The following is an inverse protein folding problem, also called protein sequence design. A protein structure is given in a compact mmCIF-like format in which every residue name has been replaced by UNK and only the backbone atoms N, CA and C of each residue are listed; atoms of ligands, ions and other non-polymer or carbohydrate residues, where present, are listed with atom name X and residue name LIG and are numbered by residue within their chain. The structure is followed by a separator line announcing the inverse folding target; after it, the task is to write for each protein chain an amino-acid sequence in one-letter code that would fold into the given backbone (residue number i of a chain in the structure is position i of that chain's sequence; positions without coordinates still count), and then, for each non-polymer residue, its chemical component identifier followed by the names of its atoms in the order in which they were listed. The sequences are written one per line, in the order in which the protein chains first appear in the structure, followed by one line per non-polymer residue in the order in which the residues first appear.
data_IF_413125717314
#
_entry.id   IF_413125717314
#
_cell.length_a   1.000
_cell.length_b   1.000
_cell.length_c   1.000
_cell.angle_alpha   90.00
_cell.angle_beta   90.00
_cell.angle_gamma   90.00
#
_symmetry.space_group_name_H-M   'P 1'
#
loop_
_entity.id
_entity.type
_entity.pdbx_description
1 polymer ?
#
# COMPACT_ATOMS: atom_id res chain seq x y z
N UNK A 1 -52.35 -20.37 19.30
CA UNK A 1 -51.82 -21.82 19.07
C UNK A 1 -50.62 -21.73 18.38
N UNK A 2 -50.32 -20.62 16.86
CA UNK A 2 -49.84 -20.79 15.92
C UNK A 2 -48.44 -20.18 16.33
N UNK A 3 -48.86 -19.02 17.40
CA UNK A 3 -47.67 -18.00 18.29
C UNK A 3 -46.68 -18.96 19.35
N UNK A 4 -47.78 -19.81 19.92
CA UNK A 4 -47.06 -20.67 21.09
C UNK A 4 -46.15 -21.51 20.53
N UNK A 5 -46.54 -22.17 19.50
CA UNK A 5 -45.69 -23.68 18.70
C UNK A 5 -44.63 -22.61 17.64
N UNK A 6 -44.64 -21.76 17.51
CA UNK A 6 -43.38 -20.70 17.01
C UNK A 6 -42.52 -20.41 18.21
N UNK A 7 -42.60 -20.26 19.03
CA UNK A 7 -42.50 -19.39 20.15
C UNK A 7 -41.42 -20.43 20.92
N UNK A 8 -41.98 -21.38 21.14
CA UNK A 8 -41.57 -22.94 21.23
C UNK A 8 -40.57 -23.64 20.63
N UNK A 9 -40.85 -23.72 19.11
CA UNK A 9 -39.87 -23.89 18.16
C UNK A 9 -38.27 -22.80 17.86
N UNK A 10 -38.26 -21.38 18.55
CA UNK A 10 -37.44 -20.86 18.78
C UNK A 10 -36.70 -20.96 19.95
N UNK A 11 -37.52 -21.40 21.00
CA UNK A 11 -36.91 -22.06 22.24
C UNK A 11 -36.38 -23.52 22.27
N UNK A 12 -37.19 -24.32 21.18
CA UNK A 12 -36.26 -25.82 20.79
C UNK A 12 -35.18 -25.82 19.70
N UNK A 13 -34.95 -24.34 19.10
CA UNK A 13 -33.85 -24.47 18.26
C UNK A 13 -32.85 -24.47 18.90
N UNK A 14 -31.95 -25.75 19.69
CA UNK A 14 -30.85 -25.97 20.29
C UNK A 14 -30.20 -24.75 19.79
N UNK A 15 -29.72 -23.72 20.56
CA UNK A 15 -28.52 -22.52 19.99
C UNK A 15 -27.18 -23.71 20.16
N UNK A 16 -27.21 -24.49 19.24
CA UNK A 16 -25.83 -25.06 19.02
C UNK A 16 -24.69 -23.66 19.65
N UNK A 17 -23.56 -24.06 20.41
CA UNK A 17 -22.46 -22.97 20.95
C UNK A 17 -22.27 -22.18 19.63
N UNK A 18 -22.66 -21.22 19.71
CA UNK A 18 -22.24 -20.53 18.38
C UNK A 18 -20.51 -20.30 18.46
N UNK A 19 -19.91 -20.82 17.48
CA UNK A 19 -18.05 -20.78 18.35
C UNK A 19 -18.15 -18.96 17.93
N UNK A 20 -17.59 -18.84 19.30
CA UNK A 20 -16.88 -16.97 19.40
C UNK A 20 -15.68 -16.90 18.50
N UNK A 21 -14.46 -17.56 18.18
CA UNK A 21 -13.84 -17.64 17.31
C UNK A 21 -13.23 -18.66 16.46
N UNK A 22 -12.78 -18.19 15.58
CA UNK A 22 -11.82 -19.00 14.34
C UNK A 22 -10.55 -19.46 14.43
N UNK A 23 -10.57 -20.68 14.34
CA UNK A 23 -9.15 -21.43 14.66
C UNK A 23 -8.38 -21.26 13.05
N UNK A 24 -6.94 -21.30 13.38
CA UNK A 24 -6.29 -21.73 12.33
C UNK A 24 -6.30 -23.18 11.28
N UNK A 25 -6.37 -22.65 10.00
CA UNK A 25 -6.06 -24.26 9.45
C UNK A 25 -4.72 -24.89 9.67
N UNK A 26 -4.98 -26.04 9.16
CA UNK A 26 -3.85 -26.78 9.83
C UNK A 26 -3.21 -26.98 8.35
N UNK A 27 -2.28 -25.68 8.24
CA UNK A 27 -1.42 -25.16 7.40
C UNK A 27 0.33 -26.16 8.19
N UNK A 28 1.17 -26.09 6.49
CA UNK A 28 2.30 -26.70 6.58
C UNK A 28 3.41 -26.42 7.84
N UNK A 29 3.40 -25.18 8.35
CA UNK A 29 3.67 -24.30 9.10
C UNK A 29 3.44 -24.93 10.70
N UNK A 30 1.92 -25.08 10.97
CA UNK A 30 1.59 -25.58 12.21
C UNK A 30 2.08 -26.80 12.55
N UNK A 31 1.97 -27.93 11.41
CA UNK A 31 2.87 -29.31 11.42
C UNK A 31 4.66 -29.31 11.70
N UNK A 32 5.10 -28.54 11.26
CA UNK A 32 6.65 -28.10 11.33
C UNK A 32 6.73 -27.88 12.87
N UNK A 33 5.74 -26.81 13.57
CA UNK A 33 6.09 -26.99 15.08
C UNK A 33 6.31 -28.52 15.99
N UNK A 34 5.41 -29.04 15.23
CA UNK A 34 5.41 -31.02 16.30
C UNK A 34 6.93 -31.48 15.80
N UNK A 35 7.91 -31.55 17.15
CA UNK A 35 8.70 -32.36 17.10
C UNK A 35 8.47 -33.42 16.39
N UNK A 36 9.39 -34.15 15.37
CA UNK A 36 10.16 -34.97 14.18
C UNK A 36 8.36 -34.71 13.40
N UNK A 37 7.66 -34.30 13.37
CA UNK A 37 6.53 -34.09 12.22
C UNK A 37 5.24 -35.24 12.97
N UNK A 38 5.76 -36.30 13.77
CA UNK A 38 4.52 -36.65 14.61
C UNK A 38 3.67 -36.25 14.94
N UNK A 39 2.64 -36.43 13.88
CA UNK A 39 0.95 -35.76 14.10
C UNK A 39 0.28 -37.24 14.50
N UNK A 40 0.57 -38.21 14.67
CA UNK A 40 0.02 -39.35 15.31
C UNK A 40 -1.27 -38.60 16.12
N UNK A 41 -2.42 -39.61 16.53
CA UNK A 41 -3.09 -38.96 17.39
C UNK A 41 -2.55 -39.14 18.45
N UNK A 42 -1.88 -40.31 19.40
CA UNK A 42 -1.23 -41.19 20.45
C UNK A 42 0.00 -39.82 20.95
N UNK A 43 0.35 -39.07 19.58
CA UNK A 43 1.36 -38.18 20.46
C UNK A 43 0.69 -36.45 20.92
N UNK A 44 -0.18 -36.24 19.88
CA UNK A 44 -1.20 -35.43 19.81
C UNK A 44 -1.86 -34.89 21.09
N UNK A 45 -2.25 -35.90 21.68
CA UNK A 45 -2.68 -36.03 22.36
C UNK A 45 -2.00 -36.05 24.09
N UNK A 46 -0.81 -36.42 23.96
CA UNK A 46 0.45 -36.93 24.92
C UNK A 46 0.38 -35.07 25.00
N UNK A 47 0.58 -34.46 24.49
CA UNK A 47 1.41 -32.86 24.10
C UNK A 47 0.00 -32.38 25.13
N UNK A 48 -0.95 -32.39 24.66
CA UNK A 48 -2.40 -31.89 25.63
C UNK A 48 -2.89 -32.35 26.79
N UNK A 49 -2.19 -33.33 26.99
CA UNK A 49 -2.16 -33.82 28.42
C UNK A 49 -0.73 -33.31 29.37
N UNK A 50 0.15 -33.02 28.82
CA UNK A 50 1.40 -32.31 29.53
C UNK A 50 0.30 -30.87 29.48
N UNK A 51 0.42 -30.44 30.78
CA UNK A 51 0.30 -28.81 30.38
C UNK A 51 1.53 -27.73 30.33
N UNK A 52 2.78 -28.23 30.49
CA UNK A 52 3.62 -27.97 30.55
C UNK A 52 4.27 -28.13 29.49
N UNK A 53 4.14 -28.57 27.87
CA UNK A 53 4.64 -29.14 27.20
C UNK A 53 5.08 -27.41 26.32
N UNK A 54 6.24 -27.52 25.11
CA UNK A 54 6.12 -26.69 24.56
C UNK A 54 5.30 -25.55 23.93
N UNK A 55 5.18 -24.78 24.19
CA UNK A 55 3.93 -23.70 24.11
C UNK A 55 2.99 -23.85 22.32
N UNK A 56 4.25 -23.76 21.48
CA UNK A 56 4.18 -23.77 20.23
C UNK A 56 3.87 -25.48 19.65
N UNK A 57 4.27 -26.57 20.41
CA UNK A 57 3.97 -27.62 20.25
C UNK A 57 2.37 -27.82 20.64
N UNK A 58 1.75 -27.48 21.83
CA UNK A 58 0.68 -27.37 22.52
C UNK A 58 0.21 -26.81 21.33
N UNK A 59 -0.09 -25.89 21.05
CA UNK A 59 -0.90 -25.00 20.40
C UNK A 59 -1.00 -25.71 18.97
N UNK A 60 0.05 -26.15 18.15
CA UNK A 60 -0.29 -27.00 16.77
C UNK A 60 -0.62 -28.36 17.08
N UNK A 61 -0.68 -29.13 18.28
CA UNK A 61 -1.58 -30.09 18.77
C UNK A 61 -2.82 -30.00 18.61
N UNK A 62 -3.25 -28.64 19.71
CA UNK A 62 -4.56 -28.55 19.74
C UNK A 62 -4.98 -27.93 19.01
N UNK A 63 -4.51 -27.18 17.80
CA UNK A 63 -5.44 -26.99 16.55
C UNK A 63 -5.72 -27.92 15.76
N UNK A 64 -4.58 -28.60 15.38
CA UNK A 64 -4.34 -30.61 14.86
C UNK A 64 -5.81 -31.09 15.38
N UNK A 65 -5.78 -31.09 16.52
CA UNK A 65 -6.82 -32.24 17.25
C UNK A 65 -8.29 -31.42 16.94
N UNK A 66 -8.83 -30.36 17.16
CA UNK A 66 -9.62 -29.33 16.98
C UNK A 66 -9.91 -29.32 15.56
N UNK A 67 -9.28 -29.03 14.08
CA UNK A 67 -9.90 -29.75 13.00
C UNK A 67 -10.19 -31.15 12.61
N UNK A 68 -9.47 -32.00 13.27
CA UNK A 68 -9.98 -33.31 13.51
C UNK A 68 -10.90 -33.69 13.81
N UNK A 69 -12.01 -32.88 14.72
CA UNK A 69 -12.88 -33.06 15.43
C UNK A 69 -12.80 -34.01 16.68
N UNK A 70 -11.81 -33.80 17.49
CA UNK A 70 -11.56 -34.27 18.59
C UNK A 70 -12.00 -33.46 19.57
N UNK A 71 -13.58 -32.82 20.00
CA UNK A 71 -13.98 -31.80 20.27
C UNK A 71 -13.83 -32.24 22.16
N UNK A 72 -14.50 -34.08 22.09
CA UNK A 72 -14.42 -34.21 23.63
C UNK A 72 -13.49 -34.50 24.08
N UNK A 73 -12.42 -34.95 23.81
CA UNK A 73 -10.94 -35.50 24.60
C UNK A 73 -10.20 -33.64 24.76
N UNK A 74 -10.30 -32.71 24.00
CA UNK A 74 -9.96 -31.61 24.24
C UNK A 74 -10.78 -30.35 25.34
N UNK A 75 -11.91 -30.96 25.45
CA UNK A 75 -12.69 -29.97 26.50
C UNK A 75 -12.91 -31.10 27.88
N UNK A 76 -12.34 -32.27 27.80
CA UNK A 76 -12.61 -33.30 28.67
C UNK A 76 -10.78 -32.66 29.78
N UNK A 77 -9.66 -32.31 28.75
CA UNK A 77 -8.42 -32.56 29.30
C UNK A 77 -7.96 -31.00 29.48
N UNK A 78 -8.48 -30.05 28.72
CA UNK A 78 -7.98 -28.21 28.79
C UNK A 78 -8.13 -27.76 30.31
N UNK A 79 -7.46 -27.29 30.80
CA UNK A 79 -7.94 -26.43 31.99
C UNK A 79 -8.07 -25.51 32.01
N UNK A 80 -8.93 -24.68 32.82
CA UNK A 80 -8.86 -22.98 32.82
C UNK A 80 -8.39 -22.06 33.70
N UNK A 81 -7.21 -22.55 34.50
CA UNK A 81 -6.60 -22.05 35.30
C UNK A 81 -4.87 -22.24 35.14
N UNK A 82 -4.32 -21.35 35.66
CA UNK A 82 -2.52 -21.69 35.46
C UNK A 82 -2.27 -23.63 36.61
N UNK A 83 -1.69 -24.20 35.47
CA UNK A 83 -0.99 -25.57 36.20
C UNK A 83 0.02 -25.13 37.70
N UNK A 84 -0.74 -25.45 38.62
CA UNK A 84 -0.07 -25.45 39.97
C UNK A 84 1.60 -25.95 39.18
N UNK A 85 2.81 -25.17 39.94
CA UNK A 85 4.19 -25.39 40.07
C UNK A 85 4.86 -24.38 40.78
N UNK A 86 5.87 -24.63 41.24
CA UNK A 86 6.84 -23.59 41.61
C UNK A 86 7.94 -23.29 40.91
N UNK A 87 8.48 -24.31 39.50
CA UNK A 87 9.18 -24.09 38.56
C UNK A 87 8.85 -22.85 37.83
N UNK A 88 9.23 -21.80 38.21
CA UNK A 88 8.97 -20.46 37.04
C UNK A 88 8.92 -20.46 35.71
N UNK A 89 10.01 -21.45 35.22
CA UNK A 89 9.53 -21.60 33.72
C UNK A 89 8.58 -22.82 33.14
N UNK A 90 7.97 -23.93 33.95
CA UNK A 90 6.85 -24.94 33.74
C UNK A 90 5.76 -23.65 33.77
N UNK A 91 5.69 -22.73 35.03
CA UNK A 91 4.48 -21.34 34.84
C UNK A 91 4.46 -20.55 33.67
N UNK A 92 5.60 -20.41 33.53
CA UNK A 92 5.75 -19.30 32.38
C UNK A 92 4.68 -20.35 31.14
N UNK A 93 5.08 -21.68 30.71
CA UNK A 93 5.05 -22.67 30.05
C UNK A 93 3.09 -22.79 30.02
N UNK A 94 2.68 -22.43 31.41
CA UNK A 94 1.21 -23.67 31.75
C UNK A 94 0.63 -21.99 31.39
N UNK A 95 1.32 -20.61 31.60
CA UNK A 95 0.71 -19.24 31.27
C UNK A 95 -0.11 -19.48 29.39
N UNK A 96 1.02 -19.54 29.12
CA UNK A 96 0.61 -19.65 27.32
C UNK A 96 -0.04 -20.80 26.74
N UNK A 97 0.14 -22.25 27.31
CA UNK A 97 -0.78 -23.10 26.94
C UNK A 97 -2.32 -22.77 27.34
N UNK A 98 -2.18 -22.06 28.75
CA UNK A 98 -3.72 -21.83 29.26
C UNK A 98 -4.34 -21.02 28.24
N UNK A 99 -3.75 -20.04 27.68
CA UNK A 99 -4.13 -18.96 26.43
C UNK A 99 -4.40 -19.65 25.48
N UNK A 100 -3.89 -21.02 25.04
CA UNK A 100 -4.16 -21.63 24.21
C UNK A 100 -5.59 -22.45 24.51
N UNK A 101 -5.85 -23.22 25.31
CA UNK A 101 -6.61 -23.73 26.27
C UNK A 101 -8.21 -23.11 25.85
N UNK A 102 -7.93 -21.83 26.52
CA UNK A 102 -9.39 -20.68 26.56
C UNK A 102 -9.67 -20.57 24.65
N UNK A 103 -8.64 -20.10 24.35
CA UNK A 103 -8.84 -20.05 22.42
C UNK A 103 -9.78 -21.37 21.83
N UNK A 104 -9.57 -22.35 22.25
CA UNK A 104 -9.84 -23.62 21.70
C UNK A 104 -10.96 -23.99 22.44
N UNK A 105 -11.16 -23.52 23.91
CA UNK A 105 -12.72 -23.53 24.07
C UNK A 105 -13.71 -22.44 24.00
N UNK A 106 -13.16 -21.27 24.11
CA UNK A 106 -14.31 -20.30 22.46
C UNK A 106 -14.77 -20.82 21.75
N UNK A 107 -13.80 -21.25 21.02
CA UNK A 107 -13.72 -21.87 19.62
C UNK A 107 -15.31 -22.98 19.31
N UNK A 108 -15.00 -23.87 20.42
CA UNK A 108 -16.32 -24.58 20.52
C UNK A 108 -17.32 -23.90 21.68
N UNK A 109 -17.29 -22.54 21.72
CA UNK A 109 -18.26 -22.12 22.11
C UNK A 109 -18.97 -21.87 23.50
N UNK A 110 -17.79 -22.49 24.80
CA UNK A 110 -17.60 -21.84 25.63
C UNK A 110 -17.58 -20.36 26.26
N UNK A 111 -18.32 -19.87 27.01
CA UNK A 111 -18.95 -18.70 27.42
C UNK A 111 -17.52 -18.09 28.34
N UNK A 112 -17.36 -19.11 29.36
CA UNK A 112 -16.33 -18.67 30.41
C UNK A 112 -14.65 -18.64 29.63
N UNK A 113 -14.75 -18.91 28.39
CA UNK A 113 -13.38 -18.77 27.72
C UNK A 113 -12.88 -17.39 27.70
N UNK A 114 -14.00 -16.49 27.16
CA UNK A 114 -13.76 -15.16 27.14
C UNK A 114 -13.72 -14.79 28.81
N UNK A 115 -14.42 -14.79 30.25
CA UNK A 115 -14.13 -14.81 31.40
C UNK A 115 -12.79 -14.74 31.29
N UNK A 116 -12.23 -16.05 31.25
CA UNK A 116 -10.83 -16.78 31.32
C UNK A 116 -9.70 -15.92 30.94
N UNK A 117 -10.09 -15.35 29.94
CA UNK A 117 -8.92 -14.56 28.80
C UNK A 117 -8.88 -13.01 29.58
N UNK A 118 -9.85 -12.55 29.88
CA UNK A 118 -10.48 -11.03 30.80
C UNK A 118 -9.60 -11.75 31.99
N UNK A 119 -9.72 -12.49 32.86
CA UNK A 119 -8.34 -12.65 33.66
C UNK A 119 -7.18 -12.82 33.52
N UNK A 120 -6.51 -13.70 32.79
CA UNK A 120 -5.02 -13.69 32.63
C UNK A 120 -4.31 -12.95 31.69
N UNK A 121 -4.89 -11.79 31.26
CA UNK A 121 -4.70 -10.76 30.72
C UNK A 121 -3.34 -9.50 31.03
N UNK A 122 -3.42 -9.74 32.80
CA UNK A 122 -2.15 -9.40 33.70
C UNK A 122 -1.33 -9.79 33.77
N UNK A 123 -1.31 -11.25 33.37
CA UNK A 123 -0.26 -12.30 33.51
C UNK A 123 0.51 -12.99 32.13
N UNK A 124 0.02 -11.96 31.30
CA UNK A 124 0.82 -12.30 30.10
C UNK A 124 2.03 -11.05 29.17
N UNK A 125 2.59 -11.77 28.41
CA UNK A 125 3.75 -10.39 27.84
C UNK A 125 2.81 -9.77 27.20
N UNK A 126 3.57 -8.78 26.66
CA UNK A 126 2.93 -8.03 25.81
C UNK A 126 2.37 -9.04 24.09
N UNK A 127 3.66 -10.16 23.94
CA UNK A 127 3.12 -10.62 22.74
C UNK A 127 1.78 -11.55 22.86
N UNK A 128 1.57 -12.24 24.12
CA UNK A 128 0.50 -12.94 24.39
C UNK A 128 -0.67 -12.04 24.78
N UNK A 129 -0.63 -11.05 25.32
CA UNK A 129 -1.78 -10.12 25.53
C UNK A 129 -2.32 -9.48 24.30
N UNK A 130 -1.62 -9.04 23.57
CA UNK A 130 -1.88 -8.87 21.88
C UNK A 130 -2.81 -9.90 21.86
N UNK A 131 -2.57 -11.04 21.79
CA UNK A 131 -3.67 -12.26 21.05
C UNK A 131 -4.47 -11.96 21.95
N UNK A 132 -4.48 -12.50 22.99
CA UNK A 132 -5.77 -12.66 23.93
C UNK A 132 -6.65 -11.01 23.17
N UNK A 133 -6.25 -10.06 23.68
CA UNK A 133 -6.93 -8.99 23.19
C UNK A 133 -7.85 -8.85 22.12
N UNK A 134 -6.65 -9.70 20.62
CA UNK A 134 -7.52 -9.77 19.50
C UNK A 134 -9.04 -10.82 19.65
N UNK A 135 -8.84 -11.66 20.30
CA UNK A 135 -9.97 -12.68 20.33
C UNK A 135 -11.05 -11.74 21.19
N UNK A 136 -10.67 -11.23 21.90
CA UNK A 136 -11.77 -10.38 23.01
C UNK A 136 -12.17 -9.55 21.48
N UNK A 137 -11.81 -9.04 21.12
CA UNK A 137 -12.09 -7.76 19.93
C UNK A 137 -13.15 -8.39 18.81
N UNK A 138 -13.26 -10.16 18.84
CA UNK A 138 -13.49 -10.95 18.08
C UNK A 138 -15.29 -11.01 18.61
N UNK A 139 -15.12 -11.12 19.97
CA UNK A 139 -16.29 -11.02 20.66
C UNK A 139 -17.41 -9.47 20.92
N UNK A 140 -17.07 -8.69 20.42
CA UNK A 140 -17.14 -7.09 20.50
C UNK A 140 -16.50 -6.62 21.76
N UNK A 141 -15.86 -6.99 22.59
CA UNK A 141 -15.10 -6.61 23.72
C UNK A 141 -14.35 -5.53 23.20
N UNK A 142 -14.19 -4.06 23.27
CA UNK A 142 -13.12 -3.00 23.01
C UNK A 142 -12.65 -2.28 24.52
N UNK A 143 -13.94 -3.14 25.53
CA UNK A 143 -12.83 -2.20 27.10
C UNK A 143 -11.25 -1.78 27.39
N UNK A 144 -10.49 -2.20 26.30
CA UNK A 144 -8.90 -1.92 26.71
C UNK A 144 -8.49 -0.85 25.62
N UNK A 145 -9.01 -0.19 25.14
CA UNK A 145 -8.74 0.40 24.12
C UNK A 145 -7.34 1.58 24.41
N UNK A 146 -7.52 2.03 25.98
CA UNK A 146 -6.26 2.83 26.72
C UNK A 146 -5.11 1.91 26.71
N UNK A 147 -5.16 0.67 27.13
CA UNK A 147 -4.00 -0.53 27.19
C UNK A 147 -3.53 -0.56 26.11
N UNK A 148 -4.20 -0.65 24.80
CA UNK A 148 -3.85 -0.96 23.26
C UNK A 148 -3.28 0.21 22.89
N UNK A 149 -3.75 1.40 23.16
CA UNK A 149 -2.64 2.68 23.10
C UNK A 149 -1.58 2.66 23.58
N UNK A 150 -1.58 2.36 24.59
CA UNK A 150 -0.26 2.79 25.89
C UNK A 150 0.87 2.14 25.03
N UNK A 151 0.27 0.59 24.95
CA UNK A 151 1.30 -0.36 24.71
C UNK A 151 1.91 -0.19 23.27
N UNK A 152 1.04 0.05 22.40
CA UNK A 152 1.44 0.52 21.05
C UNK A 152 2.31 1.44 20.82
N UNK A 153 2.20 2.59 21.68
CA UNK A 153 2.65 3.84 21.90
C UNK A 153 4.15 4.28 22.10
N UNK A 154 4.28 2.26 23.17
CA UNK A 154 5.48 2.19 23.22
C UNK A 154 6.51 1.48 22.41
N UNK A 155 5.46 0.46 21.61
CA UNK A 155 6.38 0.14 21.05
C UNK A 155 5.70 -0.41 19.37
N UNK A 156 5.53 0.86 18.62
CA UNK A 156 4.65 0.58 17.25
C UNK A 156 5.13 -0.66 16.43
N UNK A 157 6.48 -1.21 16.37
CA UNK A 157 7.26 -1.84 15.29
C UNK A 157 6.52 -3.17 16.11
N UNK A 158 5.96 -3.29 16.96
CA UNK A 158 5.38 -4.90 17.45
C UNK A 158 4.42 -4.83 16.26
N UNK A 159 4.39 -6.22 15.27
CA UNK A 159 3.58 -6.05 14.31
C UNK A 159 2.29 -6.79 15.09
N UNK A 160 2.00 -7.28 15.95
CA UNK A 160 0.91 -7.89 16.68
C UNK A 160 0.15 -6.46 17.73
N UNK A 161 1.28 -6.08 18.46
CA UNK A 161 0.40 -4.76 18.54
C UNK A 161 -0.23 -3.98 17.49
N UNK A 162 0.34 -3.39 16.65
CA UNK A 162 -0.20 -2.85 15.36
C UNK A 162 -1.37 -3.24 14.90
N UNK A 163 -1.36 -4.51 14.88
CA UNK A 163 -2.44 -4.97 14.07
C UNK A 163 -3.89 -5.13 15.42
N UNK A 164 -3.55 -5.57 16.88
CA UNK A 164 -4.39 -4.89 17.59
C UNK A 164 -5.05 -3.49 17.89
N UNK A 165 -4.45 -2.43 17.56
CA UNK A 165 -4.51 -1.01 17.61
C UNK A 165 -5.55 -0.85 16.26
N UNK A 166 -5.04 -1.16 14.87
CA UNK A 166 -5.86 -1.13 13.70
C UNK A 166 -7.37 -2.12 14.19
N UNK A 167 -7.29 -2.88 14.47
CA UNK A 167 -8.87 -3.12 14.82
C UNK A 167 -9.58 -2.77 15.75
N UNK A 168 -8.70 -1.65 16.71
CA UNK A 168 -9.53 -1.09 17.51
C UNK A 168 -9.97 0.09 16.41
N UNK A 169 -9.26 0.91 15.94
CA UNK A 169 -9.40 1.95 14.89
C UNK A 169 -10.41 2.41 13.64
N UNK A 170 -10.73 0.60 13.13
CA UNK A 170 -11.58 0.32 12.49
C UNK A 170 -13.13 0.69 13.36
N UNK A 171 -13.59 0.50 14.45
CA UNK A 171 -14.45 1.00 15.51
C UNK A 171 -14.66 2.25 15.13
N UNK A 172 -15.97 2.62 14.93
CA UNK A 172 -16.12 4.16 14.73
C UNK A 172 -15.90 5.08 16.27
N UNK A 173 -16.11 4.31 17.10
CA UNK A 173 -15.82 5.07 18.32
C UNK A 173 -14.24 5.37 18.73
N UNK A 174 -13.36 4.25 18.32
CA UNK A 174 -12.11 5.27 18.47
C UNK A 174 -11.38 5.34 17.22
N UNK A 175 -11.65 4.90 15.81
CA UNK A 175 -11.35 5.27 14.89
C UNK A 175 -10.78 7.09 14.91
N UNK A 176 -11.50 8.05 15.31
CA UNK A 176 -10.68 9.47 15.21
C UNK A 176 -10.00 9.43 16.33
N UNK A 177 -10.01 9.33 17.18
CA UNK A 177 -8.63 9.18 17.91
C UNK A 177 -7.32 8.37 17.79
N UNK A 178 -7.47 7.44 17.13
CA UNK A 178 -6.76 6.57 16.45
C UNK A 178 -5.89 6.93 15.36
N UNK A 179 -6.61 7.51 14.74
CA UNK A 179 -6.06 8.37 12.86
C UNK A 179 -5.60 9.79 13.63
N UNK A 180 -5.72 10.25 15.20
CA UNK A 180 -5.41 11.44 15.57
C UNK A 180 -4.04 11.12 15.65
N UNK A 181 -3.44 10.29 16.51
CA UNK A 181 -2.42 9.41 16.65
C UNK A 181 -1.36 8.85 16.05
N UNK A 182 -1.86 8.27 15.30
CA UNK A 182 -1.16 7.59 14.10
C UNK A 182 -0.39 8.86 13.11
N UNK A 183 -1.40 10.19 12.95
CA UNK A 183 -0.84 11.23 11.97
C UNK A 183 0.23 11.80 13.14
N UNK A 184 0.07 12.37 14.24
CA UNK A 184 0.99 12.71 15.16
C UNK A 184 2.22 11.87 15.53
N UNK A 185 1.99 10.60 15.17
CA UNK A 185 3.20 10.10 15.14
C UNK A 185 4.03 10.27 13.61
N UNK A 186 3.16 10.23 12.31
CA UNK A 186 4.08 10.40 11.07
C UNK A 186 4.19 11.57 11.44
N UNK A 187 3.87 12.32 11.86
CA UNK A 187 4.63 14.11 12.06
C UNK A 187 5.76 14.28 12.85
N UNK A 188 6.12 13.37 13.80
CA UNK A 188 6.76 13.25 15.08
C UNK A 188 7.94 12.85 15.28
N UNK A 189 7.62 11.55 14.65
CA UNK A 189 8.61 10.12 15.14
C UNK A 189 9.03 9.40 13.71
N UNK A 190 10.17 9.69 13.55
CA UNK A 190 11.02 9.34 12.32
C UNK A 190 11.11 7.73 12.58
N UNK A 191 11.02 7.40 13.44
CA UNK A 191 11.79 6.38 13.45
C UNK A 191 10.14 4.83 13.30
N UNK A 192 9.08 5.47 14.09
CA UNK A 192 8.38 4.19 13.53
C UNK A 192 7.32 5.04 11.96
N UNK A 193 7.97 6.42 11.38
CA UNK A 193 7.08 6.15 9.95
C UNK A 193 7.24 5.80 9.18
N UNK A 194 7.29 4.50 8.94
CA UNK A 194 6.98 3.52 8.09
C UNK A 194 5.75 2.79 8.40
N UNK A 195 5.65 2.07 9.66
CA UNK A 195 4.50 1.11 10.23
C UNK A 195 3.36 2.33 10.24
N UNK A 196 3.43 3.34 11.14
CA UNK A 196 2.54 4.10 11.00
C UNK A 196 1.64 5.04 9.91
N UNK A 197 2.57 5.04 8.89
CA UNK A 197 2.40 5.49 7.31
C UNK A 197 1.29 4.27 6.80
N UNK A 198 1.85 2.54 7.16
CA UNK A 198 0.69 1.54 6.41
C UNK A 198 -0.58 2.02 7.07
N UNK A 199 -0.13 1.66 8.69
CA UNK A 199 -1.39 1.76 9.22
C UNK A 199 -2.28 3.14 8.76
N UNK A 200 -1.92 3.84 8.53
CA UNK A 200 -3.31 5.17 8.09
C UNK A 200 -3.48 5.06 6.89
N UNK A 201 -3.00 4.33 6.32
CA UNK A 201 -2.96 4.27 4.45
C UNK A 201 -4.06 3.29 4.51
N UNK A 202 -3.86 2.19 5.17
CA UNK A 202 -5.09 1.34 5.37
C UNK A 202 -6.42 1.93 6.31
N UNK A 203 -6.03 2.67 7.15
CA UNK A 203 -7.81 3.34 7.39
C UNK A 203 -8.23 4.35 6.96
N UNK A 204 -7.23 5.20 6.33
CA UNK A 204 -8.13 6.24 5.76
C UNK A 204 -6.60 7.37 4.97
N UNK A 205 -6.82 6.64 3.94
CA UNK A 205 -5.89 7.57 2.60
C UNK A 205 -5.75 8.76 2.39
N UNK A 206 -7.05 9.49 2.78
CA UNK A 206 -7.13 10.64 2.37
C UNK A 206 -6.40 11.88 3.17
N UNK A 207 -6.56 11.52 4.32
CA UNK A 207 -5.62 11.78 5.86
C UNK A 207 -4.02 11.56 5.98
N UNK A 208 -3.68 10.41 5.40
CA UNK A 208 -2.58 10.00 5.59
C UNK A 208 -1.63 10.87 4.26
N UNK A 209 -2.61 11.29 3.15
CA UNK A 209 -2.23 12.07 2.29
C UNK A 209 -1.83 13.72 2.41
N UNK A 210 -2.80 14.00 3.27
CA UNK A 210 -2.36 15.55 4.20
C UNK A 210 -1.37 15.35 4.63
N UNK A 211 -1.33 14.37 5.89
CA UNK A 211 -0.22 14.41 6.77
C UNK A 211 0.96 14.31 6.15
N UNK A 212 0.91 13.30 4.92
CA UNK A 212 2.55 13.11 4.64
C UNK A 212 2.84 14.52 3.51
N UNK A 213 1.68 14.87 3.05
CA UNK A 213 2.25 16.50 2.47
C UNK A 213 2.37 17.63 3.70
N UNK A 214 2.11 17.58 4.59
CA UNK A 214 2.15 18.46 5.65
C UNK A 214 3.86 17.49 6.14
N UNK A 215 4.42 16.80 6.54
CA UNK A 215 5.51 16.26 6.92
C UNK A 215 6.31 16.73 5.94
N UNK A 216 6.27 16.43 4.52
CA UNK A 216 6.85 16.99 3.78
C UNK A 216 7.46 18.14 3.50
N UNK A 217 6.65 19.20 3.59
CA UNK A 217 6.54 20.38 3.42
C UNK A 217 7.47 21.02 4.60
N UNK A 218 7.42 20.60 6.20
CA UNK A 218 7.72 21.10 7.28
C UNK A 218 9.06 20.03 7.49
N UNK A 219 9.64 19.49 6.87
CA UNK A 219 10.86 18.19 7.25
C UNK A 219 12.18 18.80 6.47
N UNK A 220 13.17 19.79 6.64
CA UNK A 220 14.12 19.72 6.20
C UNK A 220 15.30 18.45 6.14
N UNK A 221 14.74 17.68 6.31
CA UNK A 221 15.74 16.12 5.94
C UNK A 221 15.22 15.14 4.96
N UNK A 222 16.43 15.16 3.82
CA UNK A 222 15.85 14.75 2.90
C UNK A 222 15.68 13.34 2.55
N UNK A 223 15.86 12.53 3.80
CA UNK A 223 15.88 10.92 4.05
C UNK A 223 14.02 11.13 4.22
N UNK A 224 13.63 11.75 4.63
CA UNK A 224 12.21 11.73 5.23
C UNK A 224 11.25 12.32 4.35
N UNK A 225 12.20 13.14 3.64
CA UNK A 225 10.95 13.96 2.47
C UNK A 225 11.05 12.38 1.07
N UNK A 226 12.07 11.48 0.58
CA UNK A 226 12.49 10.36 -0.07
C UNK A 226 11.19 9.54 0.70
N UNK A 227 11.23 9.53 1.73
CA UNK A 227 10.20 8.53 2.60
C UNK A 227 8.44 9.18 2.47
N UNK A 228 8.60 9.98 2.66
CA UNK A 228 6.76 10.70 2.11
C UNK A 228 7.09 10.77 1.17
N UNK A 229 7.36 10.96 -0.24
CA UNK A 229 7.14 10.50 -1.27
C UNK A 229 6.88 9.22 -1.95
N UNK A 230 7.82 8.43 -1.44
CA UNK A 230 7.32 7.17 -1.48
C UNK A 230 6.19 6.59 -1.50
N UNK A 231 5.32 6.71 0.07
CA UNK A 231 4.27 6.18 0.77
C UNK A 231 3.38 7.42 -0.44
N UNK A 232 3.11 8.64 -0.84
CA UNK A 232 2.62 9.05 -1.11
C UNK A 232 1.93 8.64 -2.86
N UNK A 233 3.05 8.20 -3.57
CA UNK A 233 3.16 7.42 -4.40
C UNK A 233 2.43 6.39 -4.48
N UNK A 234 2.90 5.32 -3.48
CA UNK A 234 2.35 4.41 -3.13
C UNK A 234 0.73 3.77 -2.71
N UNK A 235 0.49 5.40 -2.07
CA UNK A 235 -1.19 5.92 -1.67
C UNK A 235 -1.76 6.31 -2.38
N UNK A 236 -1.26 7.22 -3.35
CA UNK A 236 -2.00 8.17 -4.40
C UNK A 236 -1.28 8.10 -5.56
N UNK A 237 -0.84 7.03 -6.29
CA UNK A 237 -0.08 7.04 -7.71
C UNK A 237 -1.14 7.41 -8.68
N UNK A 238 -2.32 8.08 -8.96
CA UNK A 238 -2.30 8.42 -9.62
C UNK A 238 -2.00 10.46 -10.28
N UNK A 239 -1.50 10.93 -9.12
CA UNK A 239 -0.88 12.03 -8.53
C UNK A 239 0.81 12.08 -8.86
N UNK A 240 1.35 10.56 -9.10
CA UNK A 240 2.69 11.12 -9.22
C UNK A 240 3.26 12.06 -9.86
N UNK A 241 2.90 13.04 -10.87
CA UNK A 241 3.35 13.99 -11.51
C UNK A 241 3.14 14.77 -10.38
N UNK A 242 2.32 15.40 -9.51
CA UNK A 242 2.21 16.36 -8.60
C UNK A 242 2.89 15.92 -7.21
N UNK A 243 3.27 14.84 -6.90
CA UNK A 243 4.07 14.74 -5.77
C UNK A 243 5.88 14.75 -6.11
N UNK A 244 6.33 14.22 -7.70
CA UNK A 244 7.19 14.78 -8.26
C UNK A 244 7.16 16.06 -7.95
N UNK A 245 6.64 17.19 -8.47
CA UNK A 245 6.58 18.66 -8.63
C UNK A 245 7.18 18.82 -7.57
N UNK A 246 5.86 18.99 -6.72
CA UNK A 246 6.33 19.72 -4.91
C UNK A 246 7.80 18.46 -4.49
N UNK A 247 7.63 18.03 -4.70
CA UNK A 247 9.12 17.61 -4.65
C UNK A 247 10.70 18.14 -5.13
N UNK A 248 10.86 18.14 -5.91
CA UNK A 248 11.39 18.94 -6.91
C UNK A 248 11.75 20.45 -6.29
N UNK A 249 10.68 21.46 -5.81
CA UNK A 249 10.22 22.51 -5.08
C UNK A 249 11.15 22.14 -3.78
N UNK A 250 11.08 21.42 -3.16
CA UNK A 250 11.02 21.33 -1.44
C UNK A 250 12.30 20.61 -1.10
N UNK A 251 13.14 19.98 -1.95
CA UNK A 251 14.35 19.04 -1.90
C UNK A 251 14.93 20.61 -2.22
N UNK A 252 16.23 20.17 -0.78
CA UNK A 252 17.19 21.44 -0.58
C UNK A 252 18.55 20.45 -1.35
N UNK A 253 18.55 19.56 -1.54
CA UNK A 253 20.01 18.85 -1.86
C UNK A 253 20.20 19.08 -3.37
N UNK A 254 20.40 19.79 -4.06
CA UNK A 254 20.52 19.75 -5.50
C UNK A 254 20.91 18.27 -6.08
N UNK A 255 22.04 17.73 -5.62
CA UNK A 255 21.70 16.77 -6.23
C UNK A 255 20.79 15.54 -6.07
N UNK A 256 20.51 15.57 -4.82
CA UNK A 256 19.16 14.54 -4.79
C UNK A 256 18.09 15.25 -5.54
N UNK A 257 17.72 15.98 -5.54
CA UNK A 257 16.73 17.35 -6.49
C UNK A 257 16.97 16.32 -8.27
N UNK A 258 18.32 16.81 -8.51
CA UNK A 258 18.95 16.22 -9.76
C UNK A 258 18.65 14.75 -10.07
N UNK A 259 18.98 13.98 -9.45
CA UNK A 259 19.25 12.41 -9.61
C UNK A 259 18.04 11.65 -9.18
N UNK A 260 17.03 12.01 -7.59
CA UNK A 260 15.89 11.49 -7.63
C UNK A 260 14.89 11.78 -8.25
N UNK A 261 14.67 13.01 -8.66
CA UNK A 261 13.08 13.53 -8.98
C UNK A 261 13.44 14.26 -10.12
N UNK A 262 14.32 14.99 -10.71
CA UNK A 262 14.17 15.07 -12.67
C UNK A 262 14.45 13.66 -13.17
N UNK A 263 13.45 13.32 -14.14
CA UNK A 263 13.53 12.32 -15.11
C UNK A 263 14.94 12.71 -15.92
N UNK A 264 15.65 11.49 -16.12
CA UNK A 264 16.44 10.96 -17.16
C UNK A 264 15.74 10.43 -18.62
N UNK A 265 17.34 10.77 -19.47
CA UNK A 265 17.01 10.22 -20.95
C UNK A 265 16.28 9.07 -21.38
N UNK A 266 15.92 8.18 -20.29
CA UNK A 266 15.34 7.24 -20.13
C UNK A 266 13.56 7.17 -19.88
N UNK A 267 13.79 8.11 -19.34
CA UNK A 267 12.08 8.83 -18.56
C UNK A 267 12.11 8.08 -17.47
N UNK A 268 13.20 7.41 -16.81
CA UNK A 268 13.65 6.51 -15.68
C UNK A 268 13.85 7.96 -14.59
N UNK A 269 12.69 7.99 -13.79
CA UNK A 269 12.47 8.14 -12.07
C UNK A 269 13.63 7.06 -11.26
N UNK A 270 14.41 8.02 -10.84
CA UNK A 270 14.79 6.78 -9.23
C UNK A 270 14.12 6.75 -8.19
N UNK A 271 13.37 5.40 -7.80
CA UNK A 271 12.89 5.52 -6.59
C UNK A 271 13.49 5.27 -5.71
N UNK A 272 13.78 5.48 -4.42
CA UNK A 272 14.48 4.57 -3.62
C UNK A 272 13.52 4.01 -2.95
N UNK A 273 13.07 2.71 -2.73
CA UNK A 273 13.61 2.18 -0.92
C UNK A 273 13.63 0.33 -0.67
N UNK A 274 14.68 -0.13 -0.58
CA UNK A 274 14.84 -2.19 -0.13
C UNK A 274 16.12 -1.73 0.94
N UNK A 275 16.02 -1.37 1.72
CA UNK A 275 16.75 -1.60 3.20
C UNK A 275 16.89 -3.22 2.89
N UNK A 276 18.34 -3.33 2.96
CA UNK A 276 19.11 -4.73 3.83
C UNK A 276 20.16 -4.16 4.56
N UNK A 277 20.04 -4.47 6.19
CA UNK A 277 21.01 -4.13 6.84
C UNK A 277 22.38 -5.21 6.13
N UNK A 278 23.19 -4.08 5.80
CA UNK A 278 24.95 -4.84 5.72
C UNK A 278 25.57 -3.70 6.35
N UNK A 279 26.05 -4.21 7.51
CA UNK A 279 27.29 -3.31 7.88
C UNK A 279 28.57 -2.81 7.06
N UNK A 280 29.58 -1.95 7.06
CA UNK A 280 30.62 -1.70 6.95
C UNK A 280 30.90 -1.31 5.26
N UNK A 281 31.56 -0.44 4.57
CA UNK A 281 32.81 0.18 5.02
C UNK A 281 32.94 1.23 4.20
N UNK A 282 34.28 2.49 4.53
CA UNK A 282 33.36 3.77 3.99
C UNK A 282 33.99 4.32 2.22
N UNK A 283 33.29 4.99 1.55
CA UNK A 283 33.54 5.21 0.43
C UNK A 283 33.03 7.18 0.43
N UNK A 284 33.55 7.88 -0.10
CA UNK A 284 33.33 9.28 0.07
C UNK A 284 32.17 9.72 -0.74
N UNK A 285 31.53 9.59 -0.89
CA UNK A 285 29.64 9.57 -1.05
C UNK A 285 28.80 9.78 -0.48
N UNK A 286 28.21 10.19 0.20
CA UNK A 286 26.97 10.36 1.00
C UNK A 286 25.90 9.27 0.44
N UNK A 287 26.10 7.92 0.87
CA UNK A 287 25.07 6.97 0.56
C UNK A 287 23.97 7.05 0.14
N UNK A 288 24.43 6.95 -1.36
CA UNK A 288 23.41 6.97 -2.35
C UNK A 288 22.65 5.33 -2.32
N UNK A 289 21.35 5.48 -1.35
CA UNK A 289 20.56 4.01 -1.39
C UNK A 289 20.07 3.71 -2.94
N UNK A 290 20.40 2.97 -3.56
CA UNK A 290 20.23 1.96 -5.19
C UNK A 290 19.05 1.14 -4.39
N UNK A 291 17.77 1.05 -5.19
CA UNK A 291 16.74 0.44 -5.13
C UNK A 291 15.68 0.06 -6.27
N UNK A 292 16.13 -1.03 -6.96
CA UNK A 292 14.54 -1.18 -8.22
C UNK A 292 13.35 -1.01 -8.01
N UNK A 293 12.48 -0.13 -8.12
CA UNK A 293 11.27 -0.66 -9.35
C UNK A 293 12.10 -0.33 -10.45
N UNK A 294 11.65 -1.49 -11.37
CA UNK A 294 11.54 -1.86 -12.16
C UNK A 294 10.78 -0.89 -13.13
N UNK A 295 11.12 0.29 -13.06
CA UNK A 295 10.41 0.97 -14.41
C UNK A 295 11.61 1.01 -15.49
N UNK A 296 11.79 -0.13 -15.91
CA UNK A 296 12.00 -0.29 -17.42
C UNK A 296 12.01 0.55 -18.02
N UNK A 297 11.83 1.67 -18.80
CA UNK A 297 11.73 2.63 -19.85
C UNK A 297 12.30 2.31 -20.88
N UNK A 298 11.45 1.17 -21.84
CA UNK A 298 11.91 0.83 -22.76
C UNK A 298 10.87 1.29 -23.87
N UNK A 299 10.99 2.68 -24.87
CA UNK A 299 10.39 2.53 -25.65
C UNK A 299 9.28 2.48 -26.69
N UNK A 300 7.83 2.28 -25.11
CA UNK A 300 7.11 2.80 -25.89
C UNK A 300 5.87 3.43 -25.15
N UNK A 301 5.72 4.30 -26.07
CA UNK A 301 4.79 5.42 -25.60
C UNK A 301 3.07 5.10 -24.94
N UNK A 302 3.09 3.89 -24.68
CA UNK A 302 1.76 3.17 -24.09
C UNK A 302 1.75 2.94 -22.92
N UNK A 303 2.76 3.13 -22.23
CA UNK A 303 2.84 2.38 -21.06
C UNK A 303 2.22 3.40 -19.89
N UNK A 304 1.00 3.14 -19.02
CA UNK A 304 0.55 3.97 -18.35
C UNK A 304 0.99 4.71 -17.33
N UNK A 305 1.73 4.23 -16.59
CA UNK A 305 3.09 5.10 -16.05
C UNK A 305 3.64 6.00 -15.98
N UNK A 306 3.44 6.09 -17.66
CA UNK A 306 4.71 7.49 -18.54
C UNK A 306 3.35 8.55 -18.37
N UNK A 307 1.94 8.85 -18.39
CA UNK A 307 0.98 9.33 -18.84
C UNK A 307 1.24 10.67 -18.17
N UNK A 308 1.37 10.50 -16.76
CA UNK A 308 1.22 11.69 -15.67
C UNK A 308 2.50 12.45 -15.94
N UNK A 309 3.36 12.31 -16.24
CA UNK A 309 4.67 12.99 -16.88
C UNK A 309 4.97 13.54 -18.26
N UNK A 310 3.48 13.27 -18.58
CA UNK A 310 3.77 13.77 -20.29
C UNK A 310 2.40 14.96 -20.54
N UNK A 311 2.17 14.94 -18.98
CA UNK A 311 1.09 16.11 -18.97
C UNK A 311 1.72 17.76 -19.12
N UNK A 312 1.02 18.33 -19.74
CA UNK A 312 1.36 19.99 -20.16
C UNK A 312 2.06 20.67 -18.74
N UNK A 313 0.98 20.42 -17.74
CA UNK A 313 1.43 21.42 -16.59
C UNK A 313 2.84 20.61 -15.96
N UNK A 314 3.59 19.34 -16.18
CA UNK A 314 4.31 18.94 -15.24
C UNK A 314 5.44 19.24 -16.72
N UNK A 315 5.64 19.44 -17.99
CA UNK A 315 6.50 19.81 -18.79
C UNK A 315 6.81 21.28 -18.52
N UNK A 316 5.73 22.60 -18.40
CA UNK A 316 5.80 23.68 -17.92
C UNK A 316 6.30 23.73 -17.07
N UNK A 317 5.85 23.05 -16.08
CA UNK A 317 6.70 22.70 -14.90
C UNK A 317 8.50 22.68 -14.97
N UNK A 318 9.02 21.61 -15.89
CA UNK A 318 10.24 21.59 -15.90
C UNK A 318 11.13 22.58 -17.07
N UNK A 319 9.96 23.38 -17.67
CA UNK A 319 11.16 24.51 -18.55
C UNK A 319 11.07 25.22 -17.26
N UNK A 320 10.52 25.76 -16.54
CA UNK A 320 10.45 27.27 -15.79
C UNK A 320 11.24 27.12 -14.72
N UNK A 321 11.81 26.09 -14.83
CA UNK A 321 13.21 25.96 -13.43
C UNK A 321 14.42 26.09 -14.48
N UNK A 322 14.65 25.71 -16.09
CA UNK A 322 15.75 25.85 -16.44
C UNK A 322 16.38 27.35 -15.57
N UNK A 323 15.59 28.43 -15.94
CA UNK A 323 16.45 29.66 -16.06
C UNK A 323 16.98 29.80 -14.34
N UNK A 324 16.34 29.03 -13.14
CA UNK A 324 16.19 29.30 -11.94
C UNK A 324 17.65 27.88 -11.48
N UNK A 325 17.33 26.91 -12.37
CA UNK A 325 18.51 25.70 -11.82
C UNK A 325 20.17 26.22 -12.63
N UNK A 326 19.57 27.87 -13.58
CA UNK A 326 21.45 28.46 -13.83
C UNK A 326 21.71 28.98 -12.54
N UNK A 327 20.81 30.06 -12.11
CA UNK A 327 21.09 30.60 -11.32
C UNK A 327 21.85 29.74 -10.19
N UNK A 328 21.27 28.81 -9.59
CA UNK A 328 20.99 28.21 -8.18
C UNK A 328 22.65 26.97 -8.77
N UNK A 329 23.24 27.27 -10.03
CA UNK A 329 24.41 26.31 -10.30
C UNK A 329 23.57 24.67 -10.38
N UNK A 330 22.71 24.64 -10.90
CA UNK A 330 22.48 22.63 -11.23
C UNK A 330 22.83 22.71 -12.17
N UNK A 331 23.78 21.90 -12.75
CA UNK A 331 23.80 21.82 -14.19
C UNK A 331 23.59 20.33 -14.36
N UNK A 332 23.51 19.39 -13.73
CA UNK A 332 22.93 18.25 -14.11
C UNK A 332 21.24 18.06 -13.57
N UNK A 333 20.92 19.04 -13.32
CA UNK A 333 19.19 19.15 -13.17
C UNK A 333 18.72 19.95 -15.00
N UNK A 334 19.55 20.90 -15.29
CA UNK A 334 19.69 21.23 -16.68
C UNK A 334 19.74 20.10 -17.75
N UNK A 335 20.67 19.34 -17.62
CA UNK A 335 20.98 18.33 -18.43
C UNK A 335 19.36 17.12 -18.57
N UNK A 336 18.93 16.91 -17.28
CA UNK A 336 18.26 16.18 -17.14
C UNK A 336 16.77 16.35 -17.92
N UNK A 337 16.38 17.40 -17.35
CA UNK A 337 15.30 18.48 -18.38
C UNK A 337 15.15 18.60 -19.37
N UNK A 338 16.52 18.75 -20.05
CA UNK A 338 16.91 19.00 -21.47
C UNK A 338 17.02 17.44 -22.01
N UNK A 339 17.77 16.49 -21.84
CA UNK A 339 17.78 15.29 -22.70
C UNK A 339 15.56 14.41 -22.36
N UNK A 340 15.58 15.20 -21.36
CA UNK A 340 13.44 14.24 -21.07
C UNK A 340 13.10 15.09 -22.03
N UNK A 341 13.04 16.13 -22.23
CA UNK A 341 12.44 17.00 -23.42
C UNK A 341 12.78 16.87 -24.53
N UNK A 342 13.91 16.51 -25.17
CA UNK A 342 14.33 15.65 -26.55
C UNK A 342 13.95 14.65 -26.59
N UNK A 343 13.79 13.52 -25.73
CA UNK A 343 12.86 12.01 -25.58
C UNK A 343 11.44 12.05 -26.03
N UNK A 344 10.46 13.45 -25.74
CA UNK A 344 9.66 13.63 -26.56
C UNK A 344 9.71 14.67 -27.55
N UNK A 345 9.85 13.73 -28.99
CA UNK A 345 9.82 14.80 -30.24
C UNK A 345 7.83 13.77 -30.42
N UNK A 346 6.82 14.16 -30.50
CA UNK A 346 5.86 14.07 -31.53
C UNK A 346 6.99 13.45 -33.00
N UNK A 347 6.02 12.41 -33.41
CA UNK A 347 6.11 11.94 -34.98
C UNK A 347 6.57 13.13 -35.74
N UNK A 348 7.35 13.60 -36.48
CA UNK A 348 7.30 14.68 -37.74
C UNK A 348 6.97 13.96 -38.96
N UNK A 349 6.34 13.91 -39.49
CA UNK A 349 5.20 13.50 -40.53
C UNK A 349 6.61 13.76 -41.31
N UNK A 350 6.95 12.75 -41.99
CA UNK A 350 8.48 12.83 -43.39
C UNK A 350 7.62 12.95 -45.05
N UNK A 351 7.85 13.57 -45.37
CA UNK A 351 6.81 14.28 -46.76
C UNK A 351 7.19 13.16 -47.69
N UNK A 352 7.93 12.31 -47.77
CA UNK A 352 8.79 11.01 -48.88
C UNK A 352 8.00 10.32 -48.75
N UNK A 353 6.39 9.86 -48.23
CA UNK A 353 5.91 8.64 -47.82
C UNK A 353 4.48 9.11 -48.71
N UNK A 354 3.98 8.24 -48.95
CA UNK A 354 2.69 7.96 -49.74
C UNK A 354 1.48 8.67 -48.80
N UNK A 355 0.42 9.20 -49.31
CA UNK A 355 -0.31 10.06 -49.06
C UNK A 355 -1.37 9.70 -47.93
N UNK A 356 -1.49 8.05 -48.59
CA UNK A 356 -1.98 7.60 -46.71
C UNK A 356 -0.99 6.79 -45.68
N UNK A 357 -0.07 7.03 -46.05
CA UNK A 357 0.59 6.73 -44.95
C UNK A 357 1.05 8.01 -43.99
N UNK A 358 1.02 9.23 -44.65
CA UNK A 358 0.97 11.00 -44.13
C UNK A 358 -0.33 10.84 -42.84
N UNK A 359 -1.30 10.26 -43.57
CA UNK A 359 -3.03 10.43 -42.88
C UNK A 359 -2.93 9.51 -41.89
N UNK A 360 -1.87 8.28 -42.13
CA UNK A 360 -1.97 7.30 -41.06
C UNK A 360 -1.11 7.92 -39.63
N UNK A 361 0.13 8.52 -40.12
CA UNK A 361 0.90 9.41 -38.89
C UNK A 361 0.21 10.45 -38.49
N UNK A 362 -0.65 11.13 -39.40
CA UNK A 362 -1.20 12.24 -38.43
C UNK A 362 -2.39 11.81 -37.61
N UNK A 363 -3.31 10.98 -38.14
CA UNK A 363 -3.98 10.15 -36.64
C UNK A 363 -3.12 9.98 -35.53
N UNK A 364 -2.67 8.97 -36.01
CA UNK A 364 -1.64 8.75 -34.77
C UNK A 364 -0.92 9.77 -33.59
N UNK A 365 -0.41 10.92 -34.64
CA UNK A 365 -0.09 12.07 -33.75
C UNK A 365 -1.16 12.78 -33.20
N UNK A 366 -2.75 12.81 -33.39
CA UNK A 366 -3.40 13.39 -32.63
C UNK A 366 -4.26 12.74 -31.91
N UNK A 367 -3.64 11.41 -32.30
CA UNK A 367 -4.45 10.64 -30.60
C UNK A 367 -3.31 10.79 -29.55
N UNK A 368 -1.64 10.48 -30.22
CA UNK A 368 -1.03 11.12 -29.35
C UNK A 368 -0.94 12.33 -28.24
N UNK A 369 -1.09 13.48 -28.52
CA UNK A 369 -1.60 14.76 -28.26
C UNK A 369 -3.03 14.45 -27.48
N UNK A 370 -3.80 13.91 -27.86
CA UNK A 370 -5.24 13.50 -26.82
C UNK A 370 -4.83 13.33 -25.52
N UNK A 371 -4.14 11.85 -25.68
CA UNK A 371 -3.50 11.22 -25.08
C UNK A 371 -3.01 11.33 -23.56
N UNK A 372 -1.83 12.61 -24.18
CA UNK A 372 -1.05 13.37 -23.57
C UNK A 372 -1.78 14.66 -22.44
N UNK A 373 -2.92 14.79 -23.10
CA UNK A 373 -3.80 15.89 -22.58
C UNK A 373 -3.47 17.43 -22.99
N UNK A 374 -2.68 17.77 -24.49
CA UNK A 374 -2.31 19.05 -24.46
C UNK A 374 -3.48 19.26 -25.52
N UNK A 375 -4.78 18.82 -25.68
CA UNK A 375 -5.92 19.50 -26.16
C UNK A 375 -6.91 19.74 -24.92
N UNK A 376 -6.57 20.50 -24.45
CA UNK A 376 -7.45 20.53 -23.15
C UNK A 376 -9.18 20.63 -23.40
N UNK A 377 -9.48 20.94 -24.81
CA UNK A 377 -10.95 21.16 -24.74
C UNK A 377 -11.18 19.76 -25.65
N UNK A 378 -11.96 18.94 -25.45
CA UNK A 378 -12.71 17.95 -26.15
C UNK A 378 -13.53 18.22 -27.71
N UNK A 379 -14.12 19.32 -27.27
CA UNK A 379 -14.54 20.24 -29.05
C UNK A 379 -13.20 20.31 -30.37
N UNK A 380 -12.05 20.58 -29.89
CA UNK A 380 -11.14 20.46 -30.74
C UNK A 380 -10.42 19.06 -30.65
N UNK A 381 -10.34 18.77 -30.20
CA UNK A 381 -10.08 17.10 -30.47
C UNK A 381 -10.64 16.38 -31.62
N UNK A 382 -12.32 16.78 -31.41
CA UNK A 382 -13.29 16.03 -32.37
C UNK A 382 -13.52 17.33 -33.53
N UNK A 383 -12.84 18.45 -33.78
CA UNK A 383 -12.55 19.18 -34.95
C UNK A 383 -11.83 18.30 -35.54
N UNK A 384 -10.19 18.27 -35.07
CA UNK A 384 -9.17 18.14 -35.59
C UNK A 384 -9.18 16.11 -36.28
N UNK A 385 -9.75 15.37 -35.11
CA UNK A 385 -10.41 14.24 -35.91
C UNK A 385 -11.26 14.22 -36.84
N UNK A 386 -12.30 14.98 -37.19
CA UNK A 386 -13.26 15.57 -38.04
C UNK A 386 -12.44 15.51 -39.68
N UNK A 387 -11.73 16.81 -38.85
CA UNK A 387 -11.11 16.95 -40.35
C UNK A 387 -9.91 15.95 -41.06
N UNK A 388 -9.54 14.83 -40.05
CA UNK A 388 -8.53 14.22 -40.54
C UNK A 388 -9.69 13.06 -41.11
N UNK A 389 -10.58 12.70 -40.61
CA UNK A 389 -11.98 11.49 -40.92
C UNK A 389 -12.29 12.20 -42.99
N UNK A 390 -12.14 12.93 -42.52
CA UNK A 390 -12.92 14.17 -44.09
C UNK A 390 -11.49 13.83 -44.87
N UNK A 391 -10.69 14.05 -44.79
CA UNK A 391 -8.98 13.98 -45.75
C UNK A 391 -8.78 12.54 -45.91
N UNK A 392 -9.54 11.09 -44.96
CA UNK A 392 -8.78 10.04 -45.23
C UNK A 392 -10.12 9.40 -46.23
N UNK A 393 -11.85 10.31 -46.20
CA UNK A 393 -12.53 9.81 -47.33
C UNK A 393 -12.37 10.36 -49.19
N UNK A 394 -11.42 11.81 -48.57
CA UNK A 394 -10.95 12.51 -49.99
C UNK A 394 -9.82 11.05 -50.28
N UNK A 395 -9.27 11.16 -49.76
CA UNK A 395 -8.12 9.98 -50.51
C UNK A 395 -8.41 8.79 -51.01
N UNK A 396 -9.98 8.16 -50.18
CA UNK A 396 -10.68 6.87 -50.76
C UNK A 396 -11.49 7.20 -51.92
N UNK A 397 -11.66 8.71 -52.23
CA UNK A 397 -12.66 8.87 -53.54
C UNK A 397 -11.24 9.58 -54.91
N UNK A 398 -10.08 9.13 -54.67
CA UNK A 398 -8.63 9.93 -55.28
C UNK A 398 -9.68 11.98 -55.43
N UNK A 399 -9.68 12.09 -54.72
CA UNK A 399 -9.31 13.42 -54.56
C UNK A 399 -8.44 14.45 -53.84
N UNK A 400 -7.50 13.63 -54.50
CA UNK A 400 -6.23 13.91 -54.06
C UNK A 400 -5.92 15.58 -53.56
N UNK A 401 -6.49 16.42 -53.97
CA UNK A 401 -6.12 17.82 -54.00
C UNK A 401 -7.20 18.53 -53.01
N UNK A 402 -8.35 18.24 -52.74
CA UNK A 402 -8.99 18.52 -51.79
C UNK A 402 -8.56 17.96 -50.38
N UNK A 403 -7.98 16.69 -50.45
CA UNK A 403 -7.12 16.44 -49.50
C UNK A 403 -5.51 16.80 -48.90
N UNK A 404 -5.12 17.08 -49.94
CA UNK A 404 -3.98 18.38 -49.88
C UNK A 404 -4.67 19.33 -49.25
N UNK A 405 -5.07 20.18 -49.79
CA UNK A 405 -6.19 21.18 -48.90
C UNK A 405 -6.32 21.44 -47.69
N UNK A 406 -6.88 20.41 -46.92
CA UNK A 406 -7.24 19.89 -45.77
C UNK A 406 -6.24 19.28 -44.54
N UNK A 407 -5.14 19.28 -45.48
CA UNK A 407 -3.93 18.66 -44.78
C UNK A 407 -3.48 19.51 -43.92
N UNK A 408 -3.26 20.91 -44.75
CA UNK A 408 -3.09 21.67 -44.75
C UNK A 408 -3.36 22.65 -43.34
N UNK A 409 -5.02 22.89 -43.77
CA UNK A 409 -6.06 23.21 -42.98
C UNK A 409 -5.50 22.33 -41.58
N UNK A 410 -5.28 21.38 -41.80
CA UNK A 410 -5.69 20.98 -40.18
C UNK A 410 -3.82 21.11 -39.28
N UNK A 411 -3.26 21.00 -40.39
CA UNK A 411 -1.73 21.58 -40.08
C UNK A 411 -1.41 23.04 -39.55
N UNK A 412 -1.80 23.57 -39.82
CA UNK A 412 -1.96 25.17 -40.00
C UNK A 412 -3.20 25.59 -38.81
N UNK A 413 -4.12 25.10 -38.57
CA UNK A 413 -5.27 24.86 -37.23
C UNK A 413 -4.20 24.47 -35.96
N UNK A 414 -3.47 23.44 -36.19
CA UNK A 414 -2.56 22.59 -35.10
C UNK A 414 -2.04 23.73 -34.29
N UNK A 415 -1.08 24.21 -35.56
CA UNK A 415 0.32 25.39 -35.64
C UNK A 415 -0.74 26.61 -34.84
N UNK A 416 -1.27 27.19 -35.16
CA UNK A 416 -2.56 28.22 -35.10
C UNK A 416 -2.61 28.12 -33.50
N UNK A 417 -3.97 26.46 -33.09
CA UNK A 417 -3.89 26.96 -32.04
C UNK A 417 -2.79 26.66 -30.86
N UNK A 418 -1.62 26.06 -31.48
CA UNK A 418 -0.34 25.93 -31.24
C UNK A 418 0.13 27.33 -30.24
N UNK A 419 -0.15 28.02 -31.20
CA UNK A 419 0.48 29.75 -31.18
C UNK A 419 0.01 30.18 -30.11
N UNK A 420 -1.63 29.83 -30.14
CA UNK A 420 -2.82 30.77 -29.44
C UNK A 420 -2.53 30.04 -28.01
N UNK A 421 -2.04 28.88 -27.64
CA UNK A 421 -1.81 28.09 -26.57
C UNK A 421 -3.32 27.30 -25.76
N UNK A 422 -4.00 27.22 -26.99
CA UNK A 422 -5.11 26.10 -27.20
C UNK A 422 -4.12 25.10 -27.34
N UNK A 423 -3.30 24.77 -28.18
CA UNK A 423 -2.36 23.56 -27.69
C UNK A 423 -1.58 23.83 -27.13
N UNK A 424 -0.67 23.01 -26.35
CA UNK A 424 0.51 23.46 -26.02
C UNK A 424 1.73 22.49 -26.37
N UNK A 425 2.82 23.16 -27.10
CA UNK A 425 3.98 22.42 -27.57
C UNK A 425 4.47 23.84 -26.63
N UNK A 426 4.84 23.29 -25.16
CA UNK A 426 6.17 23.65 -24.91
C UNK A 426 6.74 22.26 -24.95
#
# INVERSE_FOLDING_TARGET
MIKNIMLCFLLTISVLPQSYWEIADTKPVIVNDIENKDTSDANLKSIINNPYSIPREYYAAAIILANRGEKEFLLETMKMEVPDTNDYYLMLKGKENLLTNLIIMGYYGKTEAITGLTRILNDLDTYNWSIAVKYLTEVDDYSYFDDVKTRFLENPNNGWMSEVFYLYALKESYKAEAEDIISRMILNNDEYFSITSILLGKLNKALLIETLNNKLTNTDNTIIRQKCYYFLNKYDNGNIAEHTMKMIETEINADVRAYDYYPDYKGSFFSPMKATEHYDVPVSHPNRFTYEYDITIHGDNCNPEKRPFLQTKFVKFLLDRIPVEQAENCGDCIDRISEYLESFKPFKPDSTHSLQYLMDDFQNYLEEVNNYGWINENTKYAEYKTQLEYAETKIANNEFEECRMKLEEYKNGIQNDFDNGLITNE
#
